data_IF_862267778060
#
_entry.id   IF_862267778060
#
_cell.length_a   1.000
_cell.length_b   1.000
_cell.length_c   1.000
_cell.angle_alpha   90.00
_cell.angle_beta   90.00
_cell.angle_gamma   90.00
#
_symmetry.space_group_name_H-M   'P 1'
#
loop_
_entity.id
_entity.type
_entity.pdbx_description
1 polymer ?
#
# COMPACT_ATOMS: atom_id res chain seq x y z
N UNK A 1 16.26 -3.11 -3.34
CA UNK A 1 16.10 -4.35 -2.81
C UNK A 1 16.04 -5.61 -3.51
N UNK A 2 15.38 -5.83 -4.79
CA UNK A 2 15.40 -6.69 -6.06
C UNK A 2 17.18 -6.90 -6.51
N UNK A 3 17.96 -6.22 -6.73
CA UNK A 3 18.79 -6.20 -7.16
C UNK A 3 20.15 -6.41 -6.23
N UNK A 4 19.77 -5.81 -4.94
CA UNK A 4 20.56 -6.50 -3.72
C UNK A 4 20.71 -7.99 -2.98
N UNK A 5 19.44 -8.47 -3.39
CA UNK A 5 19.64 -9.98 -3.58
C UNK A 5 20.19 -10.56 -4.75
N UNK A 6 20.40 -9.98 -5.45
CA UNK A 6 21.61 -10.72 -6.78
C UNK A 6 20.70 -10.94 -8.32
N UNK A 7 19.25 -10.04 -7.82
CA UNK A 7 18.01 -10.48 -8.75
C UNK A 7 18.29 -9.79 -10.48
N UNK A 8 18.77 -10.46 -11.38
CA UNK A 8 19.05 -10.15 -12.69
C UNK A 8 17.89 -8.52 -12.70
N UNK A 9 18.45 -7.25 -13.63
CA UNK A 9 17.02 -5.73 -14.04
C UNK A 9 16.24 -6.68 -14.62
N UNK A 10 16.45 -7.60 -15.70
CA UNK A 10 15.28 -8.14 -16.45
C UNK A 10 14.31 -9.07 -15.74
N UNK A 11 14.48 -9.57 -14.75
CA UNK A 11 13.56 -10.31 -13.77
C UNK A 11 12.84 -9.25 -13.17
N UNK A 12 13.63 -8.33 -12.64
CA UNK A 12 13.09 -7.13 -11.61
C UNK A 12 12.00 -6.48 -12.97
N UNK A 13 12.28 -6.37 -14.03
CA UNK A 13 11.23 -5.59 -14.98
C UNK A 13 9.96 -6.19 -14.94
N UNK A 14 10.05 -8.15 -14.85
CA UNK A 14 8.95 -8.80 -14.87
C UNK A 14 8.35 -8.87 -13.61
N UNK A 15 8.57 -9.10 -12.75
CA UNK A 15 7.86 -8.95 -11.17
C UNK A 15 7.21 -7.54 -11.23
N UNK A 16 7.92 -6.31 -11.64
CA UNK A 16 7.03 -5.04 -11.81
C UNK A 16 5.94 -5.21 -12.87
N UNK A 17 5.89 -5.78 -13.96
CA UNK A 17 4.65 -6.01 -14.69
C UNK A 17 3.76 -7.40 -13.88
N UNK A 18 4.36 -8.40 -13.44
CA UNK A 18 3.58 -8.99 -13.26
C UNK A 18 2.48 -8.71 -11.51
N UNK A 19 3.15 -7.67 -10.99
CA UNK A 19 2.68 -7.04 -9.78
C UNK A 19 1.71 -6.22 -10.74
N UNK A 20 1.63 -4.88 -11.73
CA UNK A 20 0.52 -4.58 -12.02
C UNK A 20 -0.66 -5.24 -12.72
N UNK A 21 0.00 -6.68 -13.32
CA UNK A 21 -1.24 -7.41 -13.73
C UNK A 21 -1.99 -8.17 -12.62
N UNK A 22 -1.42 -8.26 -11.60
CA UNK A 22 -1.95 -8.90 -10.40
C UNK A 22 -2.87 -8.05 -9.74
N UNK A 23 -2.52 -7.10 -9.32
CA UNK A 23 -2.58 -5.55 -8.80
C UNK A 23 -4.64 -5.43 -9.09
N UNK A 24 -4.41 -5.53 -10.70
CA UNK A 24 -5.95 -5.07 -11.27
C UNK A 24 -7.12 -5.85 -10.98
N UNK A 25 -7.12 -7.20 -11.05
CA UNK A 25 -8.89 -7.99 -10.45
C UNK A 25 -8.78 -7.89 -9.19
N UNK A 26 -7.22 -8.40 -8.39
CA UNK A 26 -7.38 -8.17 -7.09
C UNK A 26 -7.72 -6.70 -6.37
N UNK A 27 -7.52 -5.44 -6.99
CA UNK A 27 -8.20 -4.05 -6.53
C UNK A 27 -9.98 -4.11 -6.97
N UNK A 28 -10.63 -5.11 -7.78
CA UNK A 28 -11.87 -5.42 -7.92
C UNK A 28 -12.39 -6.15 -7.07
N UNK A 29 -11.48 -7.33 -6.47
CA UNK A 29 -11.92 -8.22 -5.28
C UNK A 29 -11.76 -7.77 -4.19
N UNK A 30 -11.00 -6.83 -3.80
CA UNK A 30 -10.73 -6.34 -2.56
C UNK A 30 -11.88 -5.24 -2.39
N UNK A 31 -12.51 -4.43 -3.39
CA UNK A 31 -13.06 -3.31 -3.72
C UNK A 31 -14.76 -3.79 -3.35
N UNK A 32 -15.01 -4.94 -3.87
CA UNK A 32 -16.58 -5.68 -4.05
C UNK A 32 -16.21 -6.50 -2.81
N UNK A 33 -15.52 -6.86 -2.05
CA UNK A 33 -15.57 -7.62 -0.81
C UNK A 33 -15.47 -6.46 0.42
N UNK A 34 -15.13 -5.43 0.23
CA UNK A 34 -15.04 -4.36 1.24
C UNK A 34 -16.27 -3.45 1.30
N UNK A 35 -17.07 -3.16 -0.18
CA UNK A 35 -18.59 -3.41 -0.52
C UNK A 35 -19.71 -3.83 0.43
N UNK A 36 -19.44 -5.21 0.51
CA UNK A 36 -20.09 -6.07 1.36
C UNK A 36 -20.03 -5.93 2.94
N UNK A 37 -18.85 -5.48 3.32
CA UNK A 37 -17.88 -5.32 4.96
C UNK A 37 -18.19 -4.41 5.36
N UNK A 38 -18.73 -3.20 4.63
CA UNK A 38 -18.13 -1.54 5.21
C UNK A 38 -16.87 -1.12 4.47
N UNK A 39 -16.63 -0.05 3.83
CA UNK A 39 -15.61 0.04 3.39
C UNK A 39 -14.41 0.70 4.25
N UNK A 40 -14.96 0.76 5.42
CA UNK A 40 -14.21 1.20 6.94
C UNK A 40 -13.36 0.08 7.18
N UNK A 41 -14.02 -1.25 7.52
CA UNK A 41 -13.49 -2.25 7.93
C UNK A 41 -12.31 -2.93 6.81
N UNK A 42 -13.07 -3.10 5.64
CA UNK A 42 -12.25 -3.08 4.34
C UNK A 42 -10.79 -2.57 4.37
N UNK A 43 -10.86 -1.08 4.53
CA UNK A 43 -9.46 -0.61 4.47
C UNK A 43 -8.63 -1.12 5.67
N UNK A 44 -9.16 -0.72 6.65
CA UNK A 44 -8.09 -1.73 8.06
C UNK A 44 -8.13 -3.05 7.62
N UNK A 45 -8.71 -3.82 7.47
CA UNK A 45 -8.19 -5.41 6.91
C UNK A 45 -7.16 -5.27 5.71
N UNK A 46 -7.38 -4.45 4.96
CA UNK A 46 -6.01 -4.37 3.84
C UNK A 46 -4.79 -3.66 4.84
N UNK A 47 -4.78 -2.28 5.34
CA UNK A 47 -3.56 -1.93 6.02
C UNK A 47 -3.61 -3.47 7.13
N UNK A 48 -3.89 -3.88 7.52
CA UNK A 48 -3.45 -5.14 8.39
C UNK A 48 -2.65 -6.30 7.78
N UNK A 49 -3.38 -6.81 6.36
CA UNK A 49 -2.55 -7.16 5.33
C UNK A 49 -1.08 -6.91 5.02
N UNK A 50 -1.24 -5.83 4.40
CA UNK A 50 -0.04 -4.43 3.86
C UNK A 50 0.85 -4.64 4.91
N UNK A 51 0.83 -4.55 6.64
CA UNK A 51 1.30 -4.46 7.74
C UNK A 51 2.27 -6.05 7.66
N UNK A 52 1.32 -7.28 7.88
CA UNK A 52 2.16 -8.38 8.04
C UNK A 52 3.21 -8.41 6.56
N UNK A 53 3.08 -7.55 5.41
CA UNK A 53 3.62 -8.40 4.42
C UNK A 53 4.87 -7.69 4.68
N UNK A 54 5.08 -6.31 5.02
CA UNK A 54 5.99 -5.52 5.33
C UNK A 54 7.21 -6.34 6.66
N UNK A 55 6.20 -7.24 7.31
CA UNK A 55 6.84 -7.80 8.37
C UNK A 55 7.68 -9.22 7.67
N UNK A 56 6.84 -9.82 6.55
CA UNK A 56 7.75 -10.56 5.90
C UNK A 56 9.03 -10.17 5.21
N UNK A 57 9.03 -9.12 5.04
CA UNK A 57 9.83 -8.58 4.33
C UNK A 57 11.20 -8.51 4.80
N UNK A 58 11.45 -8.64 6.00
CA UNK A 58 12.29 -8.73 6.35
C UNK A 58 13.06 -9.75 6.94
N UNK A 59 12.32 -11.25 6.53
CA UNK A 59 12.98 -12.73 6.12
C UNK A 59 13.20 -12.88 4.69
N UNK A 60 14.00 -11.95 4.00
CA UNK A 60 13.73 -11.82 2.62
C UNK A 60 15.22 -12.80 2.55
N UNK A 61 15.74 -13.59 2.05
CA UNK A 61 17.10 -14.52 2.11
C UNK A 61 17.12 -14.92 0.89
N UNK A 62 15.52 -15.38 -0.16
CA UNK A 62 16.15 -15.74 -1.17
C UNK A 62 15.33 -15.34 -2.73
N UNK A 63 15.57 -15.42 -3.36
CA UNK A 63 14.54 -14.92 -5.50
C UNK A 63 13.34 -15.19 -4.90
N UNK A 64 13.07 -16.07 -4.74
CA UNK A 64 11.75 -17.09 -4.63
C UNK A 64 10.83 -16.27 -3.52
N UNK A 65 11.47 -15.79 -2.23
CA UNK A 65 10.79 -15.06 -0.99
C UNK A 65 10.06 -13.57 -1.88
N UNK A 66 11.36 -12.70 -2.58
CA UNK A 66 11.45 -11.59 -3.43
C UNK A 66 9.90 -12.10 -4.37
N UNK A 67 9.87 -12.48 -5.23
CA UNK A 67 8.31 -13.60 -6.05
C UNK A 67 7.67 -13.24 -5.81
N UNK A 68 7.29 -14.04 -4.48
CA UNK A 68 6.04 -14.32 -3.46
C UNK A 68 5.63 -12.77 -2.63
N UNK A 69 6.67 -12.21 -2.19
CA UNK A 69 6.45 -10.81 -1.68
C UNK A 69 5.94 -9.81 -2.43
N UNK A 70 6.15 -9.38 -4.11
CA UNK A 70 5.89 -9.03 -4.91
C UNK A 70 4.64 -9.58 -5.45
N UNK A 71 4.33 -10.35 -5.51
CA UNK A 71 3.31 -11.08 -5.53
C UNK A 71 1.66 -10.68 -4.52
N UNK A 72 2.12 -10.27 -2.94
CA UNK A 72 1.51 -10.26 -2.15
C UNK A 72 1.41 -8.38 -1.93
N UNK A 73 2.57 -7.98 -2.21
CA UNK A 73 2.37 -6.47 -2.19
C UNK A 73 1.39 -5.87 -3.20
N UNK A 74 1.29 -6.94 -4.63
CA UNK A 74 0.46 -6.45 -6.10
C UNK A 74 -0.80 -6.87 -5.55
N UNK A 75 -1.22 -8.02 -4.84
CA UNK A 75 -2.84 -8.02 -4.49
C UNK A 75 -3.38 -6.88 -3.50
N UNK A 76 -2.33 -6.47 -2.66
CA UNK A 76 -2.64 -5.13 -1.26
C UNK A 76 -2.31 -3.91 -2.11
N UNK A 77 -1.11 -3.91 -2.75
CA UNK A 77 -1.77 -2.47 -3.28
C UNK A 77 -2.47 -2.22 -4.20
N UNK A 78 -2.80 -3.03 -4.91
CA UNK A 78 -4.45 -2.77 -5.93
C UNK A 78 -5.40 -2.50 -5.05
N UNK A 79 -6.08 -3.07 -4.44
CA UNK A 79 -6.89 -3.20 -2.93
C UNK A 79 -6.55 -1.93 -2.22
N UNK A 80 -5.81 -1.73 -1.33
CA UNK A 80 -5.58 -0.23 -0.41
C UNK A 80 -5.83 0.91 -0.99
N UNK A 81 -5.45 1.04 -2.89
CA UNK A 81 -5.54 2.03 -3.68
C UNK A 81 -6.64 1.98 -4.13
N UNK A 82 -7.62 1.25 -4.62
CA UNK A 82 -8.99 1.80 -4.74
C UNK A 82 -9.83 2.00 -3.55
N UNK A 83 -9.76 1.42 -2.44
CA UNK A 83 -10.54 1.67 -1.25
C UNK A 83 -9.96 2.98 -0.36
N UNK A 84 -8.59 3.27 -1.00
CA UNK A 84 -8.58 4.85 -0.97
C UNK A 84 -9.35 5.73 -1.54
N UNK A 85 -9.41 5.49 -2.55
CA UNK A 85 -9.99 6.38 -3.30
C UNK A 85 -11.50 6.55 -3.01
N UNK A 86 -12.28 5.29 -3.09
CA UNK A 86 -14.01 4.97 -2.39
C UNK A 86 -14.14 5.36 -1.29
N UNK A 87 -13.63 5.27 -0.26
CA UNK A 87 -13.42 6.12 1.03
C UNK A 87 -13.30 7.12 0.91
N UNK A 88 -12.10 7.74 0.06
CA UNK A 88 -12.62 9.91 0.18
C UNK A 88 -13.41 10.23 -0.76
N UNK A 89 -13.91 9.64 -1.82
CA UNK A 89 -15.07 10.03 -2.14
C UNK A 89 -16.50 9.60 -1.36
N UNK A 90 -16.63 9.04 -0.57
CA UNK A 90 -17.56 9.31 0.41
C UNK A 90 -17.57 10.13 1.18
N UNK A 91 -16.76 11.01 1.67
CA UNK A 91 -16.47 12.09 2.46
C UNK A 91 -16.50 13.07 1.94
N UNK A 92 -15.72 13.66 0.97
CA UNK A 92 -16.42 14.66 0.05
C UNK A 92 -17.35 15.35 0.00
N UNK A 93 -17.84 17.10 0.52
CA UNK A 93 -18.82 17.43 0.02
C UNK A 93 -18.87 17.39 -1.45
N UNK A 94 -20.40 17.51 -2.12
CA UNK A 94 -21.13 17.65 -3.58
C UNK A 94 -20.50 18.45 -4.23
N UNK A 95 -20.71 19.91 -3.50
CA UNK A 95 -19.98 21.11 -3.98
C UNK A 95 -18.79 21.42 -4.32
N UNK A 96 -17.84 21.08 -3.84
CA UNK A 96 -16.47 21.31 -3.48
C UNK A 96 -15.41 19.87 -4.12
N UNK A 97 -15.95 19.03 -4.94
CA UNK A 97 -15.55 17.43 -5.27
C UNK A 97 -14.03 17.81 -5.82
N UNK A 98 -14.34 18.63 -6.88
CA UNK A 98 -12.70 18.46 -7.85
C UNK A 98 -11.87 19.11 -6.98
N UNK A 99 -12.09 20.18 -5.58
CA UNK A 99 -10.80 20.77 -5.02
C UNK A 99 -9.98 19.92 -3.90
N UNK A 100 -11.11 19.69 -2.96
CA UNK A 100 -10.25 18.05 -2.63
C UNK A 100 -10.15 17.06 -2.83
N UNK A 101 -10.48 16.42 -4.36
CA UNK A 101 -9.96 15.34 -5.15
C UNK A 101 -8.61 16.13 -5.43
N UNK A 102 -8.72 17.71 -5.83
CA UNK A 102 -7.50 18.31 -6.37
C UNK A 102 -5.94 17.75 -4.87
N UNK A 103 -6.01 18.53 -3.74
CA UNK A 103 -5.65 17.62 -3.11
C UNK A 103 -4.82 16.77 -2.60
N UNK A 104 -6.14 15.57 -2.60
CA UNK A 104 -5.75 14.24 -2.83
C UNK A 104 -4.67 13.67 -3.34
N UNK A 105 -4.51 14.32 -5.27
CA UNK A 105 -4.03 13.92 -6.00
C UNK A 105 -2.16 14.53 -5.32
N UNK A 106 -2.50 15.70 -4.98
CA UNK A 106 -1.42 16.62 -4.28
C UNK A 106 -0.52 15.60 -3.22
N UNK A 107 -1.40 15.25 -2.78
CA UNK A 107 -1.19 14.30 -1.45
C UNK A 107 -0.75 12.73 -1.73
N UNK A 108 -1.13 12.45 -2.50
CA UNK A 108 -0.98 11.24 -3.17
C UNK A 108 0.51 11.26 -3.98
N UNK A 109 0.95 12.11 -4.63
CA UNK A 109 2.25 12.44 -5.23
C UNK A 109 3.60 12.53 -4.29
N UNK A 110 2.62 13.52 -3.37
CA UNK A 110 3.67 13.60 -2.20
C UNK A 110 4.26 12.11 -1.33
N UNK A 111 3.27 11.40 -1.15
CA UNK A 111 3.33 10.55 -0.38
C UNK A 111 4.63 9.05 -1.70
N UNK A 112 3.95 9.20 -2.75
CA UNK A 112 4.53 8.68 -3.62
C UNK A 112 5.77 8.87 -3.63
N UNK A 113 6.72 9.98 -3.58
CA UNK A 113 8.07 9.99 -3.54
C UNK A 113 8.72 10.00 -1.89
N UNK A 114 7.79 10.63 -0.70
CA UNK A 114 8.57 10.16 0.54
C UNK A 114 8.54 8.48 0.38
N UNK A 115 7.77 7.56 0.10
CA UNK A 115 7.98 6.49 0.23
C UNK A 115 9.31 6.04 0.08
N UNK A 116 9.55 5.94 -1.66
CA UNK A 116 11.29 5.84 -1.96
C UNK A 116 12.29 6.43 -1.12
N UNK A 117 12.07 7.70 -0.94
CA UNK A 117 12.86 8.38 0.12
C UNK A 117 13.91 8.00 0.99
N UNK A 118 12.04 7.64 1.98
CA UNK A 118 12.53 7.00 3.44
C UNK A 118 13.33 5.72 3.08
N UNK A 119 12.54 5.04 2.29
CA UNK A 119 13.46 3.57 1.66
C UNK A 119 14.85 3.91 1.67
N UNK A 120 15.00 4.50 0.86
CA UNK A 120 16.44 4.91 0.62
C UNK A 120 17.43 5.64 1.32
N UNK A 121 16.80 6.47 2.59
CA UNK A 121 16.98 7.02 3.76
C UNK A 121 17.73 5.89 4.71
N UNK A 122 17.08 4.98 4.96
CA UNK A 122 17.08 3.57 5.91
C UNK A 122 17.72 2.75 5.89
N UNK A 123 18.14 2.20 3.61
CA UNK A 123 18.77 1.88 3.12
C UNK A 123 20.66 1.89 3.44
N UNK A 124 20.43 3.13 2.99
CA UNK A 124 22.16 4.10 3.09
C UNK A 124 21.93 4.19 4.35
N UNK A 125 21.38 4.07 5.60
CA UNK A 125 21.90 4.32 6.60
C UNK A 125 22.37 2.81 7.07
N UNK A 126 21.35 1.93 7.15
CA UNK A 126 21.61 0.73 7.72
C UNK A 126 22.08 -0.47 6.67
N UNK A 127 22.69 -0.05 5.32
CA UNK A 127 23.54 -0.81 4.18
C UNK A 127 22.63 -2.34 4.06
N UNK A 128 21.07 -2.59 4.84
CA UNK A 128 20.51 -3.36 3.90
C UNK A 128 18.54 -3.21 3.90
N UNK A 129 19.24 -3.75 2.68
CA UNK A 129 17.44 -2.81 1.54
C UNK A 129 16.26 -3.71 2.31
N UNK A 130 16.76 -4.77 2.91
CA UNK A 130 15.40 -5.51 4.00
C UNK A 130 15.02 -4.45 4.71
N UNK A 131 16.18 -3.82 5.04
CA UNK A 131 15.58 -2.72 6.90
C UNK A 131 14.81 -1.64 6.17
N UNK A 132 15.14 -1.38 4.79
CA UNK A 132 14.98 -0.39 3.76
C UNK A 132 13.26 -0.34 3.95
N UNK A 133 12.73 -1.79 3.17
CA UNK A 133 11.12 -2.04 3.35
C UNK A 133 10.53 -2.08 4.58
N UNK A 134 11.04 -2.73 5.38
CA UNK A 134 10.44 -2.87 6.65
C UNK A 134 10.20 -1.17 7.37
N UNK A 135 11.22 -0.55 7.10
CA UNK A 135 10.52 1.12 7.66
C UNK A 135 9.28 1.59 7.20
N UNK A 136 8.41 0.73 6.17
CA UNK A 136 7.09 1.31 5.04
C UNK A 136 6.20 0.89 6.41
N UNK A 137 6.53 -0.07 6.69
CA UNK A 137 5.47 -1.10 7.95
C UNK A 137 5.54 0.14 9.43
N UNK A 138 6.43 0.75 9.85
CA UNK A 138 6.22 1.76 10.68
C UNK A 138 5.18 2.81 10.48
N UNK A 139 5.47 3.31 8.67
CA UNK A 139 4.65 3.97 8.49
C UNK A 139 2.72 3.76 8.04
N UNK A 140 3.09 2.53 7.67
CA UNK A 140 1.35 1.56 7.23
C UNK A 140 1.11 1.35 9.45
N UNK A 141 1.60 1.38 9.93
CA UNK A 141 1.36 1.00 11.54
C UNK A 141 0.82 2.46 12.07
N UNK A 142 1.56 3.57 11.28
CA UNK A 142 1.01 5.17 11.87
C UNK A 142 -0.31 5.33 11.32
N UNK A 143 -0.40 4.86 10.12
CA UNK A 143 -1.85 4.59 9.36
C UNK A 143 -2.72 4.28 9.90
N UNK A 144 -2.43 3.04 10.39
CA UNK A 144 -3.30 1.80 11.43
C UNK A 144 -3.45 2.81 12.28
N UNK A 145 -3.01 2.99 13.53
CA UNK A 145 -3.03 3.58 14.43
C UNK A 145 -4.55 5.23 14.45
N UNK A 146 -3.67 6.08 13.10
CA UNK A 146 -4.42 7.21 13.21
C UNK A 146 -6.21 7.03 12.33
N UNK A 147 -5.98 5.87 11.87
CA UNK A 147 -7.14 5.47 11.20
C UNK A 147 -8.46 4.67 12.34
N UNK A 148 -7.31 3.86 13.04
CA UNK A 148 -8.21 3.48 14.13
C UNK A 148 -8.81 4.38 15.70
N UNK A 149 -8.16 5.91 15.76
CA UNK A 149 -8.58 6.70 16.53
C UNK A 149 -10.00 7.47 15.63
N UNK A 150 -9.98 7.26 14.43
CA UNK A 150 -10.64 7.76 13.58
C UNK A 150 -12.04 7.53 14.03
N UNK A 151 -13.16 8.70 14.52
CA UNK A 151 -14.36 8.17 14.77
C UNK A 151 -15.17 7.63 13.75
N UNK A 152 -16.19 6.94 14.19
CA UNK A 152 -17.05 6.21 13.61
C UNK A 152 -17.95 7.33 12.27
N UNK A 153 -17.93 7.50 10.95
CA UNK A 153 -18.52 7.83 10.66
C UNK A 153 -19.98 7.74 10.69
N UNK A 154 -20.64 8.25 11.67
CA UNK A 154 -22.30 7.56 11.93
C UNK A 154 -22.81 8.27 10.50
N UNK A 155 -23.06 7.15 9.61
CA UNK A 155 -23.71 7.32 8.62
C UNK A 155 -25.53 7.79 8.88
N UNK A 156 -25.86 8.49 9.11
CA UNK A 156 -27.06 9.20 9.61
C UNK A 156 -28.10 9.04 8.37
N UNK A 157 -28.09 7.80 8.28
CA UNK A 157 -29.48 7.23 7.36
C UNK A 157 -30.03 8.33 6.03
#
# INVERSE_FOLDING_TARGET
>A
IGMDIGIKTNELMIVMLVVQLVAFPFSIFFGWLADKTSTRKGFLLGISVYFIICLYALNLNTSRDFWILALLVGTSQGGLQALSRSYFGKIIPKESGSEFFGFYNILGKFSAVMGPVLVGIVTQITGRSTIGAASLSILFLIGLVIFLMLPRLTTTK
#
